data_IF_736823003326
#
_entry.id   IF_736823003326
#
_cell.length_a   1.000
_cell.length_b   1.000
_cell.length_c   1.000
_cell.angle_alpha   90.00
_cell.angle_beta   90.00
_cell.angle_gamma   90.00
#
_symmetry.space_group_name_H-M   'P 1'
#
loop_
_entity.id
_entity.type
_entity.pdbx_description
1 polymer ?
#
# COMPACT_ATOMS: atom_id res chain seq x y z
N UNK A 1 32.04 54.47 29.26
CA UNK A 1 30.93 54.68 28.19
C UNK A 1 30.94 53.97 26.70
N UNK A 2 30.03 53.49 26.71
CA UNK A 2 30.29 51.82 26.02
C UNK A 2 30.19 52.22 24.50
N UNK A 3 31.11 51.12 23.71
CA UNK A 3 30.93 50.90 22.19
C UNK A 3 29.56 50.40 21.78
N UNK A 4 29.05 50.98 21.20
CA UNK A 4 27.92 51.00 19.86
C UNK A 4 28.07 49.57 18.96
N UNK A 5 27.42 48.56 19.02
CA UNK A 5 27.64 47.49 17.94
C UNK A 5 26.13 47.38 17.38
N UNK A 6 26.42 47.77 16.41
CA UNK A 6 25.10 47.54 15.23
C UNK A 6 24.76 46.40 15.19
N UNK A 7 23.30 45.96 15.44
CA UNK A 7 23.06 44.52 14.70
C UNK A 7 22.33 44.50 12.94
N UNK A 8 23.84 44.47 12.38
CA UNK A 8 23.58 44.60 10.51
C UNK A 8 23.96 43.23 10.65
N UNK A 9 24.39 42.13 11.36
CA UNK A 9 25.33 41.00 10.83
C UNK A 9 24.31 39.81 10.69
N UNK A 10 24.17 39.38 9.27
CA UNK A 10 23.49 37.86 9.11
C UNK A 10 22.55 37.71 9.41
N UNK A 11 21.45 38.18 8.29
CA UNK A 11 20.58 37.38 8.01
C UNK A 11 20.89 36.46 6.68
N UNK A 12 21.46 35.26 7.08
CA UNK A 12 22.09 34.46 5.84
C UNK A 12 20.96 33.89 5.35
N UNK A 13 19.76 34.28 4.58
CA UNK A 13 18.83 33.18 4.03
C UNK A 13 19.29 32.16 3.39
N UNK A 14 19.90 31.25 4.26
CA UNK A 14 19.40 29.72 3.73
C UNK A 14 18.28 29.27 3.55
N UNK A 15 18.06 29.92 2.08
CA UNK A 15 17.35 29.20 0.99
C UNK A 15 17.26 27.40 1.25
N UNK A 16 17.22 26.55 1.91
CA UNK A 16 16.82 25.62 1.63
C UNK A 16 16.16 25.00 0.55
N UNK A 17 17.13 24.68 -0.36
CA UNK A 17 16.05 24.22 -2.22
C UNK A 17 15.30 22.78 -1.43
N UNK A 18 13.88 23.80 -1.49
CA UNK A 18 12.97 22.68 -1.38
C UNK A 18 13.02 21.44 -2.12
N UNK A 19 13.39 20.50 -1.72
CA UNK A 19 13.47 19.34 -3.07
C UNK A 19 11.80 18.85 -2.37
N UNK A 20 11.14 18.17 -3.36
CA UNK A 20 9.91 17.73 -3.63
C UNK A 20 9.50 16.59 -2.49
N UNK A 21 8.99 16.58 -1.29
CA UNK A 21 8.66 15.64 -0.69
C UNK A 21 8.22 14.51 -1.45
N UNK A 22 8.47 13.48 -1.27
CA UNK A 22 7.79 11.61 -1.51
C UNK A 22 6.61 12.27 -1.11
N UNK A 23 6.00 11.80 -2.47
CA UNK A 23 4.21 11.91 -1.94
C UNK A 23 4.21 10.42 -0.80
N UNK A 24 3.34 11.83 0.34
CA UNK A 24 2.68 10.49 1.56
C UNK A 24 1.87 9.42 1.05
N UNK A 25 2.23 8.28 1.86
CA UNK A 25 0.95 7.06 1.13
C UNK A 25 -0.04 7.20 1.60
N UNK A 26 -1.05 7.35 1.17
CA UNK A 26 -2.96 7.41 1.52
C UNK A 26 -2.39 6.67 2.89
N UNK A 27 -3.47 7.32 4.12
CA UNK A 27 -3.64 6.45 5.24
C UNK A 27 -4.61 5.22 5.06
N UNK A 28 -5.39 5.58 4.03
CA UNK A 28 -6.96 5.12 3.85
C UNK A 28 -6.75 4.17 2.29
N UNK A 29 -7.48 3.34 2.12
CA UNK A 29 -8.12 2.93 0.93
C UNK A 29 -9.70 3.20 0.74
N UNK A 30 -9.69 3.36 -0.66
CA UNK A 30 -11.26 3.18 -1.10
C UNK A 30 -11.70 1.65 -1.31
N UNK A 31 -12.79 1.96 -1.84
CA UNK A 31 -13.59 0.58 -2.64
C UNK A 31 -13.04 0.14 -3.33
N UNK A 32 -12.56 0.81 -4.43
CA UNK A 32 -11.68 0.65 -5.95
C UNK A 32 -10.57 -0.42 -5.63
N UNK A 33 -9.60 0.25 -4.44
CA UNK A 33 -8.44 -0.46 -3.63
C UNK A 33 -8.61 -1.97 -3.17
N UNK A 34 -9.79 -1.66 -2.50
CA UNK A 34 -9.96 -3.13 -1.48
C UNK A 34 -10.02 -3.98 -2.54
N UNK A 35 -11.80 -3.72 -3.16
CA UNK A 35 -12.53 -4.91 -4.24
C UNK A 35 -11.00 -5.50 -5.60
N UNK A 36 -10.50 -4.69 -5.40
CA UNK A 36 -8.50 -4.87 -6.80
C UNK A 36 -8.08 -6.23 -5.79
N UNK A 37 -7.55 -5.43 -4.12
CA UNK A 37 -6.79 -6.61 -3.39
C UNK A 37 -7.69 -7.67 -3.36
N UNK A 38 -9.08 -7.54 -3.27
CA UNK A 38 -10.21 -8.74 -2.99
C UNK A 38 -10.85 -10.03 -4.46
N UNK A 39 -9.58 -8.82 -5.93
CA UNK A 39 -9.88 -10.01 -6.66
C UNK A 39 -11.29 -9.59 -7.33
N UNK A 40 -12.30 -8.69 -7.02
CA UNK A 40 -13.40 -8.80 -7.29
C UNK A 40 -13.57 -7.26 -8.12
N UNK A 41 -12.79 -6.34 -8.82
CA UNK A 41 -13.03 -5.35 -9.31
C UNK A 41 -13.44 -5.31 -10.60
N UNK A 42 -13.56 -6.51 -11.43
CA UNK A 42 -14.18 -6.92 -12.43
C UNK A 42 -15.84 -7.28 -12.03
N UNK A 43 -16.24 -7.44 -10.38
CA UNK A 43 -17.66 -7.28 -10.66
C UNK A 43 -18.71 -6.01 -10.41
N UNK A 44 -19.90 -5.96 -10.22
CA UNK A 44 -20.59 -4.99 -10.31
C UNK A 44 -20.51 -3.90 -8.84
N UNK A 45 -20.65 -2.78 -8.95
CA UNK A 45 -20.43 -2.10 -7.66
C UNK A 45 -21.60 -2.47 -6.59
N UNK A 46 -22.76 -2.83 -7.15
CA UNK A 46 -23.57 -3.34 -6.37
C UNK A 46 -23.32 -4.60 -5.27
N UNK A 47 -22.67 -5.39 -6.25
CA UNK A 47 -22.38 -6.68 -5.86
C UNK A 47 -21.08 -6.79 -4.87
N UNK A 48 -20.00 -5.95 -5.00
CA UNK A 48 -18.62 -5.31 -4.43
C UNK A 48 -19.35 -5.09 -3.22
N UNK A 49 -20.28 -3.90 -3.30
CA UNK A 49 -20.72 -3.58 -1.57
C UNK A 49 -21.45 -4.46 -0.85
N UNK A 50 -22.34 -5.69 -1.42
CA UNK A 50 -22.84 -6.99 -0.58
C UNK A 50 -21.77 -7.60 -0.10
N UNK A 51 -20.76 -7.56 -0.90
CA UNK A 51 -19.70 -9.10 -0.86
C UNK A 51 -18.79 -8.34 0.04
N UNK A 52 -18.84 -7.12 0.98
CA UNK A 52 -18.17 -6.73 1.49
C UNK A 52 -18.95 -6.33 3.17
N UNK A 53 -20.33 -6.06 2.50
CA UNK A 53 -21.21 -6.43 3.73
C UNK A 53 -21.17 -7.51 4.36
N UNK A 54 -21.06 -8.50 3.74
CA UNK A 54 -20.81 -9.85 4.44
C UNK A 54 -19.55 -10.54 4.86
N UNK A 55 -18.32 -10.31 4.18
CA UNK A 55 -17.08 -9.86 5.23
C UNK A 55 -17.08 -9.29 6.06
N UNK A 56 -17.94 -8.11 6.55
CA UNK A 56 -17.78 -7.32 7.28
C UNK A 56 -18.34 -8.06 8.72
N UNK A 57 -19.39 -8.57 8.21
CA UNK A 57 -20.70 -9.28 9.23
C UNK A 57 -19.91 -10.53 9.83
N UNK A 58 -19.28 -11.78 8.91
CA UNK A 58 -19.43 -13.12 8.83
C UNK A 58 -17.60 -13.16 8.75
N UNK A 59 -16.59 -12.68 8.81
CA UNK A 59 -15.34 -13.09 8.69
C UNK A 59 -14.91 -12.05 8.97
N UNK A 60 -15.46 -11.07 10.11
CA UNK A 60 -14.51 -9.76 10.69
C UNK A 60 -13.15 -9.02 9.62
N UNK A 61 -13.80 -8.85 8.75
CA UNK A 61 -12.89 -8.10 7.64
C UNK A 61 -13.32 -6.65 8.38
N UNK A 62 -12.31 -5.67 8.37
CA UNK A 62 -12.67 -4.12 8.72
C UNK A 62 -13.04 -3.49 8.29
N UNK A 63 -14.46 -2.75 9.21
CA UNK A 63 -15.73 -1.89 9.08
C UNK A 63 -14.87 -0.38 8.04
N UNK A 64 -15.18 -0.02 7.33
CA UNK A 64 -14.36 1.56 6.74
C UNK A 64 -15.32 2.49 7.79
N UNK A 65 -14.09 3.67 7.73
CA UNK A 65 -14.68 4.72 8.75
C UNK A 65 -15.88 5.41 8.51
N UNK A 66 -16.70 5.49 9.68
CA UNK A 66 -17.59 6.44 9.82
C UNK A 66 -18.19 7.41 8.50
N UNK A 67 -19.21 8.06 7.58
CA UNK A 67 -18.98 8.90 7.35
C UNK A 67 -20.40 9.69 6.80
N UNK A 68 -20.87 10.59 7.07
CA UNK A 68 -22.61 10.82 6.65
C UNK A 68 -22.94 10.55 5.17
N UNK A 69 -24.12 10.36 5.44
CA UNK A 69 -25.30 10.47 4.16
C UNK A 69 -26.40 11.39 4.57
N UNK A 70 -26.67 12.75 4.16
CA UNK A 70 -27.95 13.38 4.32
C UNK A 70 -27.62 13.44 5.52
N UNK A 71 -28.64 13.13 6.63
CA UNK A 71 -28.66 13.51 8.00
C UNK A 71 -28.56 12.56 9.03
N UNK A 72 -27.84 11.20 8.53
CA UNK A 72 -27.52 10.04 8.72
C UNK A 72 -26.15 9.87 9.05
N UNK A 73 -25.70 9.37 10.22
CA UNK A 73 -24.18 9.10 9.89
C UNK A 73 -24.00 7.69 9.96
N UNK A 74 -23.70 7.24 8.94
CA UNK A 74 -23.19 5.39 8.63
C UNK A 74 -21.93 4.97 9.62
N UNK A 75 -21.76 3.57 9.41
CA UNK A 75 -21.37 3.14 10.72
C UNK A 75 -21.09 1.68 10.38
N UNK A 76 -19.80 0.97 10.28
CA UNK A 76 -19.99 -0.85 10.38
C UNK A 76 -20.64 -0.96 8.84
N UNK A 77 -21.00 -1.95 8.80
CA UNK A 77 -20.96 -2.64 7.48
C UNK A 77 -22.36 -1.68 6.40
N UNK A 78 -23.17 -0.83 7.13
CA UNK A 78 -23.94 0.17 6.84
C UNK A 78 -23.30 1.42 5.80
N UNK A 79 -21.62 1.54 6.01
CA UNK A 79 -21.35 2.87 5.48
C UNK A 79 -20.09 1.86 4.95
N UNK A 80 -21.06 0.65 3.86
CA UNK A 80 -19.82 0.19 3.14
C UNK A 80 -20.87 1.11 1.19
N UNK A 81 -19.96 1.66 0.83
CA UNK A 81 -20.48 1.85 -0.54
C UNK A 81 -19.14 3.14 -1.11
N UNK A 82 -19.69 3.92 -2.37
CA UNK A 82 -18.71 4.94 -3.02
C UNK A 82 -18.11 5.27 -2.81
N UNK A 83 -17.99 6.11 -1.21
CA UNK A 83 -17.40 6.77 -0.71
C UNK A 83 -16.72 6.64 0.87
N UNK A 84 -16.37 4.78 0.40
CA UNK A 84 -16.35 4.15 1.98
C UNK A 84 -15.15 4.09 1.88
N UNK A 85 -14.37 4.80 3.32
CA UNK A 85 -12.86 4.50 3.22
C UNK A 85 -12.01 4.15 4.49
N UNK A 86 -11.47 2.39 4.59
CA UNK A 86 -10.70 1.81 5.20
C UNK A 86 -9.49 2.31 5.95
N UNK A 87 -9.01 2.14 7.20
CA UNK A 87 -7.92 1.92 7.55
C UNK A 87 -7.05 1.26 7.01
N UNK A 88 -5.93 2.12 6.41
CA UNK A 88 -4.89 0.51 5.86
C UNK A 88 -4.41 -0.10 7.03
N UNK A 89 -3.99 0.47 7.94
CA UNK A 89 -3.00 -0.71 8.62
C UNK A 89 -4.34 -1.70 8.88
N UNK A 90 -5.16 -1.60 9.14
CA UNK A 90 -6.57 -2.49 10.15
C UNK A 90 -6.94 -3.55 8.67
N UNK A 91 -6.67 -2.83 7.11
CA UNK A 91 -7.53 -3.71 6.27
C UNK A 91 -5.63 -4.65 5.92
N UNK A 92 -4.52 -3.90 5.92
CA UNK A 92 -2.83 -4.66 5.69
C UNK A 92 -3.32 -5.99 6.98
N UNK A 93 -3.42 -5.75 7.78
CA UNK A 93 -3.16 -6.73 9.05
C UNK A 93 -4.33 -7.90 8.85
N UNK A 94 -5.87 -7.85 8.26
CA UNK A 94 -6.59 -8.68 8.11
C UNK A 94 -6.08 -9.32 7.18
N UNK A 95 -5.36 -8.76 5.93
CA UNK A 95 -5.18 -9.88 4.91
C UNK A 95 -3.64 -10.56 5.45
N UNK A 96 -2.88 -10.41 5.83
CA UNK A 96 -1.64 -10.60 6.32
C UNK A 96 -2.26 -12.07 7.16
N UNK A 97 -3.30 -11.39 7.92
CA UNK A 97 -3.87 -12.92 8.97
C UNK A 97 -4.26 -13.58 8.08
N UNK A 98 -4.86 -14.14 6.57
CA UNK A 98 -5.64 -14.92 6.25
C UNK A 98 -4.51 -15.93 5.11
N UNK A 99 -3.06 -15.06 5.21
CA UNK A 99 -1.71 -16.15 4.72
C UNK A 99 -1.39 -17.31 5.96
N UNK A 100 -1.53 -18.34 5.19
CA UNK A 100 -0.77 -19.22 5.69
C UNK A 100 0.62 -18.93 6.78
N UNK A 101 0.89 -19.91 7.82
CA UNK A 101 2.41 -19.01 8.04
C UNK A 101 3.58 -19.59 7.35
N UNK A 102 4.02 -18.46 7.32
CA UNK A 102 5.58 -18.73 6.58
C UNK A 102 5.32 -17.80 5.06
N UNK A 103 3.98 -17.77 4.89
CA UNK A 103 3.84 -17.58 3.49
C UNK A 103 3.81 -15.81 3.38
N UNK A 104 3.83 -14.90 4.34
CA UNK A 104 4.57 -13.57 4.59
C UNK A 104 6.07 -13.65 4.40
N UNK A 105 6.64 -14.20 4.87
CA UNK A 105 8.10 -14.63 5.06
C UNK A 105 9.02 -14.82 3.37
N UNK A 106 7.97 -15.84 2.70
CA UNK A 106 7.99 -15.28 0.95
C UNK A 106 7.62 -14.42 0.33
N UNK A 107 6.69 -13.65 0.86
CA UNK A 107 6.26 -12.35 -0.11
C UNK A 107 6.63 -10.96 0.48
N UNK A 108 8.16 -11.18 1.16
CA UNK A 108 8.97 -10.06 2.04
C UNK A 108 10.12 -10.03 0.91
N UNK A 109 10.25 -8.89 0.40
CA UNK A 109 10.78 -9.03 -0.98
C UNK A 109 12.62 -9.04 -0.68
N UNK A 110 12.74 -10.50 -1.08
CA UNK A 110 14.02 -11.32 -1.67
C UNK A 110 13.46 -11.74 -2.97
N UNK A 111 12.19 -11.98 -3.30
CA UNK A 111 11.28 -12.67 -4.17
C UNK A 111 12.11 -12.00 -5.50
N UNK A 112 12.44 -10.50 -5.62
CA UNK A 112 13.17 -10.32 -6.91
C UNK A 112 14.46 -10.17 -6.94
N UNK A 113 15.59 -10.43 -5.99
CA UNK A 113 16.92 -10.83 -6.07
C UNK A 113 16.83 -12.50 -6.45
N UNK A 114 16.04 -13.11 -5.90
CA UNK A 114 15.51 -14.59 -6.55
C UNK A 114 15.52 -14.68 -7.85
N UNK A 115 14.28 -13.98 -8.55
CA UNK A 115 14.17 -13.49 -9.59
C UNK A 115 15.46 -13.82 -10.26
N UNK A 116 15.78 -12.82 -10.43
CA UNK A 116 17.13 -12.07 -10.86
C UNK A 116 18.26 -13.01 -10.65
N UNK A 117 18.40 -13.83 -9.54
CA UNK A 117 19.25 -14.78 -9.73
C UNK A 117 18.88 -15.94 -9.79
N UNK A 118 17.48 -16.41 -10.44
CA UNK A 118 17.21 -17.58 -11.64
C UNK A 118 17.52 -17.24 -12.60
N UNK A 119 17.41 -15.69 -13.30
CA UNK A 119 17.60 -15.81 -14.43
C UNK A 119 19.03 -15.66 -15.07
N UNK A 120 19.60 -15.35 -14.01
CA UNK A 120 21.34 -15.41 -14.51
C UNK A 120 21.86 -16.58 -14.34
N UNK A 121 21.01 -17.71 -13.58
CA UNK A 121 21.40 -19.05 -13.50
C UNK A 121 21.03 -19.68 -14.83
N UNK A 122 20.27 -19.31 -15.47
CA UNK A 122 19.39 -19.60 -16.84
C UNK A 122 20.41 -19.50 -18.15
N UNK A 123 20.78 -18.08 -17.92
CA UNK A 123 21.82 -17.69 -18.41
C UNK A 123 22.98 -18.28 -19.12
N UNK A 124 24.01 -18.58 -17.39
CA UNK A 124 24.68 -19.47 -17.84
C UNK A 124 25.02 -20.91 -18.18
N UNK A 125 23.64 -21.57 -17.94
CA UNK A 125 22.96 -22.94 -18.25
C UNK A 125 23.21 -22.94 -19.55
N UNK A 126 22.95 -22.18 -20.61
CA UNK A 126 22.53 -22.17 -21.93
C UNK A 126 23.67 -22.12 -22.87
N UNK A 127 24.74 -20.80 -21.72
CA UNK A 127 26.04 -20.82 -22.36
C UNK A 127 26.93 -21.90 -22.30
N UNK A 128 26.85 -22.39 -20.81
CA UNK A 128 27.37 -23.91 -20.87
C UNK A 128 27.12 -25.01 -21.74
N UNK A 129 26.35 -25.35 -21.80
CA UNK A 129 25.46 -25.95 -22.91
C UNK A 129 25.58 -26.07 -24.39
N UNK A 130 25.79 -24.70 -24.87
CA UNK A 130 25.80 -23.99 -26.23
C UNK A 130 27.78 -24.52 -26.65
N UNK A 131 28.35 -24.59 -25.54
CA UNK A 131 30.07 -24.79 -25.15
C UNK A 131 30.25 -26.14 -25.64
N UNK A 132 29.16 -27.70 -24.74
CA UNK A 132 29.30 -28.80 -25.16
C UNK A 132 28.86 -29.44 -26.13
N UNK A 133 28.51 -28.25 -27.02
CA UNK A 133 28.13 -28.42 -28.32
C UNK A 133 29.33 -28.47 -29.57
N UNK A 134 30.20 -27.41 -28.75
CA UNK A 134 31.21 -27.55 -29.98
C UNK A 134 32.29 -28.01 -30.14
N UNK A 135 32.38 -28.69 -29.05
CA UNK A 135 33.72 -29.93 -28.75
C UNK A 135 33.29 -31.59 -28.98
#
# INVERSE_FOLDING_TARGET
>A
MSPSLSPATARAEARWGSAPLPPRPALTYGMGTIARRLGCDQRSHNWQVNYLRQLIKLEGFPAPLPHPRGTKLLVGAEAVGTHARWQRIAVDAWFDGQLPPGALEALTPGAAAEADALDANAGNLDALLAQRRRG
#
